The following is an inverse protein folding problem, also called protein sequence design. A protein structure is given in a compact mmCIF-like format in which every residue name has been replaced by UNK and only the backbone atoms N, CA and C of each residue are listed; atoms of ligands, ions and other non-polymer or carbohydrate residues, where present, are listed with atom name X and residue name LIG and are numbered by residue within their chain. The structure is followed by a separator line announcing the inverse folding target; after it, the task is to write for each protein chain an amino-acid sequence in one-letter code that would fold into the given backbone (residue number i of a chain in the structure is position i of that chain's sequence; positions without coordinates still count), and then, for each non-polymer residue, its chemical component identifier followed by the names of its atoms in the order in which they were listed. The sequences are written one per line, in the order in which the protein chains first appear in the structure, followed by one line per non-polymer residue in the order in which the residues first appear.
data_IF_459318317592
#
_entry.id   IF_459318317592
#
_cell.length_a   1.000
_cell.length_b   1.000
_cell.length_c   1.000
_cell.angle_alpha   90.00
_cell.angle_beta   90.00
_cell.angle_gamma   90.00
#
_symmetry.space_group_name_H-M   'P 1'
#
loop_
_entity.id
_entity.type
_entity.pdbx_description
1 polymer ?
#
# COMPACT_ATOMS: atom_id res chain seq x y z
N UNK A 1 -9.55 -19.83 4.32
CA UNK A 1 -11.00 -20.13 3.75
C UNK A 1 -11.53 -19.03 2.98
N UNK A 2 -12.24 -18.35 4.45
CA UNK A 2 -12.66 -17.19 4.28
C UNK A 2 -12.19 -15.95 3.43
N UNK A 3 -11.01 -15.87 3.54
CA UNK A 3 -9.89 -15.10 2.63
C UNK A 3 -9.99 -15.66 0.92
N UNK A 4 -9.78 -16.55 0.81
CA UNK A 4 -9.75 -17.05 -0.56
C UNK A 4 -11.34 -17.26 -1.12
N UNK A 5 -12.43 -17.70 -0.44
CA UNK A 5 -13.96 -17.19 -0.67
C UNK A 5 -14.26 -15.63 -1.52
N UNK A 6 -13.89 -14.70 -0.64
CA UNK A 6 -14.07 -13.62 -0.84
C UNK A 6 -13.40 -13.21 -2.30
N UNK A 7 -12.05 -13.62 -2.29
CA UNK A 7 -11.17 -13.22 -3.26
C UNK A 7 -12.38 -14.07 -4.56
N UNK A 8 -12.92 -15.47 -4.71
CA UNK A 8 -13.25 -16.29 -5.62
C UNK A 8 -14.21 -15.26 -6.05
N UNK A 9 -15.17 -14.80 -5.48
CA UNK A 9 -16.79 -14.04 -5.20
C UNK A 9 -16.18 -12.57 -5.76
N UNK A 10 -15.35 -11.70 -5.63
CA UNK A 10 -15.01 -10.82 -6.30
C UNK A 10 -14.57 -11.03 -7.86
N UNK A 11 -13.35 -11.64 -8.07
CA UNK A 11 -13.23 -12.24 -9.47
C UNK A 11 -14.80 -12.04 -10.16
N UNK A 12 -15.63 -12.99 -9.95
CA UNK A 12 -16.91 -13.71 -10.09
C UNK A 12 -17.47 -12.53 -10.55
N UNK A 13 -17.36 -11.97 -9.90
CA UNK A 13 -18.55 -10.41 -9.57
C UNK A 13 -17.85 -9.37 -10.65
N UNK A 14 -16.55 -9.16 -10.56
CA UNK A 14 -15.50 -8.42 -11.85
C UNK A 14 -16.10 -9.00 -12.89
N UNK A 15 -15.68 -9.72 -13.12
CA UNK A 15 -16.18 -10.70 -14.39
C UNK A 15 -17.51 -10.59 -15.19
N UNK A 16 -18.46 -10.95 -14.45
CA UNK A 16 -19.85 -10.41 -14.58
C UNK A 16 -19.94 -9.02 -14.68
N UNK A 17 -19.69 -8.22 -14.30
CA UNK A 17 -19.58 -6.84 -14.43
C UNK A 17 -19.17 -6.02 -15.72
N UNK A 18 -17.96 -6.76 -15.91
CA UNK A 18 -16.92 -6.45 -16.98
C UNK A 18 -17.99 -6.83 -18.84
N UNK A 19 -17.99 -8.01 -18.53
CA UNK A 19 -18.95 -9.23 -19.42
C UNK A 19 -20.19 -8.23 -20.01
N UNK A 20 -21.11 -7.97 -18.87
CA UNK A 20 -22.08 -7.43 -19.19
C UNK A 20 -22.26 -6.08 -19.72
N UNK A 21 -21.14 -5.03 -19.32
CA UNK A 21 -20.69 -4.13 -20.07
C UNK A 21 -20.10 -4.03 -21.24
N UNK A 22 -19.12 -4.65 -21.98
CA UNK A 22 -18.95 -5.49 -23.23
C UNK A 22 -20.24 -5.90 -23.87
N UNK A 23 -21.32 -7.25 -23.32
CA UNK A 23 -22.10 -7.46 -24.07
C UNK A 23 -22.75 -5.83 -24.33
N UNK A 24 -23.29 -5.22 -23.84
CA UNK A 24 -24.45 -4.01 -23.95
C UNK A 24 -23.38 -3.47 -25.41
N UNK A 25 -22.44 -2.79 -24.78
CA UNK A 25 -21.84 -1.49 -25.97
C UNK A 25 -20.74 -2.15 -26.97
N UNK A 26 -20.51 -3.50 -26.57
CA UNK A 26 -19.63 -4.25 -27.95
C UNK A 26 -18.51 -3.48 -28.54
N UNK A 27 -18.09 -2.43 -27.94
CA UNK A 27 -16.78 -1.45 -28.33
C UNK A 27 -16.37 -0.81 -27.01
N UNK A 28 -14.87 -1.26 -26.76
CA UNK A 28 -13.88 -1.44 -25.95
C UNK A 28 -14.38 0.15 -25.02
N UNK A 29 -14.67 1.40 -25.70
CA UNK A 29 -14.35 2.48 -25.43
C UNK A 29 -15.71 2.73 -24.62
N UNK A 30 -17.02 2.56 -25.20
CA UNK A 30 -18.13 2.72 -24.63
C UNK A 30 -18.31 1.73 -23.39
N UNK A 31 -18.03 0.88 -22.88
CA UNK A 31 -18.34 0.07 -22.13
C UNK A 31 -16.91 0.41 -21.37
N UNK A 32 -15.71 0.69 -21.28
CA UNK A 32 -14.99 1.97 -20.19
C UNK A 32 -16.04 3.03 -19.76
N UNK A 33 -16.21 3.80 -20.64
CA UNK A 33 -16.79 4.89 -19.81
C UNK A 33 -18.27 4.27 -19.27
N UNK A 34 -18.98 2.92 -19.40
CA UNK A 34 -20.14 2.58 -18.70
C UNK A 34 -19.77 1.94 -17.25
N UNK A 35 -19.00 1.01 -17.56
CA UNK A 35 -17.76 1.01 -15.99
C UNK A 35 -17.98 1.96 -15.30
N UNK A 36 -17.17 3.39 -15.71
CA UNK A 36 -16.73 4.76 -15.04
C UNK A 36 -18.17 5.33 -14.63
N UNK A 37 -18.91 5.27 -15.02
CA UNK A 37 -19.99 6.18 -14.99
C UNK A 37 -21.25 5.43 -14.20
N UNK A 38 -21.33 4.27 -14.16
CA UNK A 38 -21.96 3.44 -13.56
C UNK A 38 -21.55 2.92 -11.93
N UNK A 39 -22.38 3.82 -11.38
CA UNK A 39 -22.28 3.59 -9.62
C UNK A 39 -22.02 2.35 -8.96
N UNK A 40 -22.71 1.57 -9.45
CA UNK A 40 -22.59 -0.04 -9.31
C UNK A 40 -21.53 -0.48 -9.59
N UNK A 41 -20.92 -0.32 -10.65
CA UNK A 41 -19.88 -0.91 -11.66
C UNK A 41 -18.33 -0.45 -10.79
N UNK A 42 -18.55 1.00 -10.83
CA UNK A 42 -17.34 1.20 -9.99
C UNK A 42 -17.01 0.70 -8.71
N UNK A 43 -18.43 0.68 -7.53
CA UNK A 43 -18.26 0.04 -6.50
C UNK A 43 -17.64 -1.62 -6.59
N UNK A 44 -17.76 -2.16 -7.37
CA UNK A 44 -17.28 -3.41 -7.76
C UNK A 44 -16.01 -3.35 -7.97
N UNK A 45 -15.55 -2.22 -8.95
CA UNK A 45 -14.08 -2.40 -9.17
C UNK A 45 -13.51 -1.94 -8.28
N UNK A 46 -13.81 -0.95 -7.13
CA UNK A 46 -13.27 -0.09 -6.00
C UNK A 46 -13.01 -1.86 -5.11
N UNK A 47 -14.16 -2.17 -5.22
CA UNK A 47 -13.90 -3.76 -4.15
C UNK A 47 -12.87 -4.55 -4.74
N UNK A 48 -12.49 -4.94 -6.10
CA UNK A 48 -11.96 -6.05 -6.50
C UNK A 48 -10.93 -4.82 -6.51
N UNK A 49 -9.67 -3.93 -6.44
CA UNK A 49 -8.59 -3.49 -6.57
C UNK A 49 -8.30 -3.26 -4.94
N UNK A 50 -9.29 -3.02 -4.25
CA UNK A 50 -8.85 -3.48 -2.35
C UNK A 50 -8.57 -4.42 -2.40
N UNK A 51 -8.81 -5.77 -2.70
CA UNK A 51 -8.71 -7.52 -2.92
C UNK A 51 -7.72 -7.19 -3.41
N UNK A 52 -7.40 -6.80 -4.53
CA UNK A 52 -5.56 -7.08 -4.99
C UNK A 52 -4.60 -6.59 -4.35
N UNK A 53 -4.97 -5.35 -3.94
CA UNK A 53 -3.82 -4.83 -2.89
C UNK A 53 -3.66 -5.74 -1.30
N UNK A 54 -4.79 -6.34 -1.07
CA UNK A 54 -4.38 -7.33 0.38
C UNK A 54 -3.98 -8.48 -0.31
N UNK A 55 -4.38 -9.00 -1.30
CA UNK A 55 -3.25 -10.15 -2.34
C UNK A 55 -1.78 -9.63 -2.22
N UNK A 56 -1.37 -8.96 -2.58
CA UNK A 56 -0.21 -8.33 -3.21
C UNK A 56 0.41 -8.51 -1.90
N UNK A 57 0.27 -7.93 -0.63
CA UNK A 57 0.46 -7.59 0.51
C UNK A 57 1.00 -9.01 0.76
N UNK A 58 -0.13 -9.79 1.01
CA UNK A 58 0.18 -11.38 1.75
C UNK A 58 1.27 -12.35 0.69
N UNK A 59 1.53 -11.69 -0.47
CA UNK A 59 2.14 -12.19 -0.96
C UNK A 59 3.62 -11.31 -0.85
N UNK A 60 3.84 -10.21 -0.87
CA UNK A 60 5.00 -9.94 -0.45
C UNK A 60 5.20 -10.11 0.81
N UNK A 61 4.57 -10.17 1.84
CA UNK A 61 4.81 -10.56 3.44
C UNK A 61 5.02 -12.40 3.01
N UNK A 62 4.91 -12.75 2.16
CA UNK A 62 5.31 -14.59 2.17
C UNK A 62 6.63 -14.62 2.00
N UNK A 63 6.79 -13.74 0.45
CA UNK A 63 8.47 -13.97 -0.19
C UNK A 63 9.41 -13.22 1.12
N UNK A 64 8.94 -12.32 1.55
CA UNK A 64 10.19 -11.44 2.35
C UNK A 64 10.06 -11.82 3.76
N UNK A 65 9.40 -12.16 4.48
CA UNK A 65 9.16 -12.25 5.28
C UNK A 65 8.79 -13.61 6.26
N UNK A 66 8.05 -14.40 5.25
CA UNK A 66 7.80 -16.12 5.81
C UNK A 66 6.67 -15.72 6.66
N UNK A 67 7.00 -16.29 7.67
CA UNK A 67 5.62 -16.41 8.52
C UNK A 67 5.79 -15.36 9.90
N UNK A 68 4.65 -14.71 9.93
CA UNK A 68 4.60 -13.61 10.63
C UNK A 68 4.60 -13.77 12.05
N UNK A 69 5.32 -12.98 12.92
CA UNK A 69 5.07 -13.81 14.76
C UNK A 69 3.84 -12.95 15.01
N UNK A 70 3.01 -13.11 16.11
CA UNK A 70 1.92 -12.63 16.61
C UNK A 70 2.59 -11.30 17.34
N UNK A 71 3.54 -10.81 17.34
CA UNK A 71 3.90 -9.92 17.74
C UNK A 71 4.43 -8.54 16.35
N UNK A 72 4.90 -9.15 15.86
CA UNK A 72 4.46 -8.07 15.04
C UNK A 72 3.14 -7.97 14.53
N UNK A 73 2.91 -8.63 14.19
CA UNK A 73 1.41 -8.56 13.64
C UNK A 73 0.54 -7.40 14.90
N UNK A 74 0.79 -7.47 16.17
CA UNK A 74 0.08 -6.71 17.07
C UNK A 74 0.44 -5.66 16.88
N UNK A 75 2.12 -5.02 17.22
CA UNK A 75 2.78 -3.96 16.53
C UNK A 75 2.34 -3.38 15.13
N UNK A 76 1.94 -4.19 14.53
CA UNK A 76 1.59 -3.52 12.57
C UNK A 76 -0.01 -2.85 13.16
N UNK A 77 -1.02 -4.01 13.79
CA UNK A 77 -1.82 -3.10 14.10
C UNK A 77 -2.28 -1.75 14.71
N UNK A 78 -1.32 -1.96 15.81
CA UNK A 78 -1.39 -0.71 16.65
C UNK A 78 -0.63 0.94 15.98
N UNK A 79 0.47 0.17 15.40
CA UNK A 79 1.17 1.28 14.61
C UNK A 79 -0.11 1.46 13.43
N UNK A 80 -0.87 0.81 12.37
CA UNK A 80 -1.80 1.22 11.73
C UNK A 80 -2.95 2.08 12.23
N UNK A 81 -3.54 1.73 13.18
CA UNK A 81 -4.58 2.44 14.07
C UNK A 81 -4.38 4.36 14.04
N UNK A 82 -3.21 4.06 14.64
CA UNK A 82 -2.50 5.08 14.85
C UNK A 82 -2.18 6.06 13.80
N UNK A 83 -1.64 5.70 12.83
CA UNK A 83 -1.54 6.43 11.83
C UNK A 83 -2.80 6.74 10.89
N UNK A 84 -3.68 5.84 10.72
CA UNK A 84 -4.92 6.40 10.29
C UNK A 84 -5.72 7.63 10.83
N UNK A 85 -5.47 7.66 12.46
CA UNK A 85 -6.11 8.78 13.24
C UNK A 85 -5.25 10.03 12.85
N UNK A 86 -3.95 9.68 13.17
CA UNK A 86 -3.39 11.07 12.49
C UNK A 86 -3.80 11.47 10.97
N UNK A 87 -3.50 10.82 10.07
CA UNK A 87 -3.80 11.04 8.92
C UNK A 87 -5.18 11.67 8.31
N UNK A 88 -5.94 10.90 9.54
CA UNK A 88 -7.47 11.39 9.05
C UNK A 88 -7.22 13.14 9.69
N UNK A 89 -6.82 13.09 11.29
CA UNK A 89 -6.59 14.50 11.40
C UNK A 89 -5.99 15.48 10.91
N UNK A 90 -4.82 15.32 10.11
CA UNK A 90 -4.76 15.90 9.16
C UNK A 90 -5.50 16.28 7.85
N UNK A 91 -6.00 15.40 7.66
CA UNK A 91 -7.26 15.45 6.81
C UNK A 91 -8.34 16.93 6.74
N UNK A 92 -8.34 17.06 7.83
CA UNK A 92 -9.46 17.97 8.42
C UNK A 92 -9.02 18.80 7.84
N UNK A 93 -7.47 19.29 7.70
CA UNK A 93 -6.90 20.75 7.25
C UNK A 93 -6.92 20.42 6.03
N UNK A 94 -7.38 19.50 5.30
CA UNK A 94 -7.13 19.56 3.70
C UNK A 94 -8.29 19.03 2.81
N UNK A 95 -9.39 19.59 3.78
CA UNK A 95 -11.32 19.13 3.21
C UNK A 95 -11.25 18.77 1.92
N UNK A 96 -11.02 19.98 1.13
CA UNK A 96 -11.25 20.44 0.03
C UNK A 96 -10.54 19.05 -1.13
N UNK A 97 -9.54 18.51 -0.87
CA UNK A 97 -8.99 17.00 -1.41
C UNK A 97 -9.28 15.76 -1.47
N UNK A 98 -10.52 15.58 -0.64
CA UNK A 98 -11.10 14.47 -0.64
C UNK A 98 -11.92 13.89 -1.76
N UNK A 99 -10.60 12.67 -2.42
CA UNK A 99 -11.43 12.25 -4.34
C UNK A 99 -10.51 10.60 -3.80
N UNK A 100 -11.16 9.88 -4.58
CA UNK A 100 -10.89 8.73 -4.70
C UNK A 100 -9.31 8.27 -4.48
N UNK A 101 -9.17 9.05 -5.99
CA UNK A 101 -7.06 9.23 -6.11
C UNK A 101 -6.73 9.60 -4.59
N UNK A 102 -7.02 10.04 -3.55
CA UNK A 102 -6.57 10.89 -2.57
C UNK A 102 -6.15 9.29 -1.47
N UNK A 103 -7.59 8.57 -1.38
CA UNK A 103 -7.84 7.63 -0.71
C UNK A 103 -6.98 6.16 -1.59
N UNK A 104 -6.39 6.35 -2.33
CA UNK A 104 -5.64 5.47 -3.45
C UNK A 104 -4.04 5.26 -2.47
N UNK A 105 -3.89 7.05 -2.45
CA UNK A 105 -2.34 7.28 -2.22
C UNK A 105 -2.39 7.18 -1.03
N UNK A 106 -2.94 6.99 0.02
CA UNK A 106 -2.82 6.83 1.20
C UNK A 106 -3.16 5.60 1.43
N UNK A 107 -3.92 4.78 1.05
CA UNK A 107 -3.65 3.52 0.84
C UNK A 107 -2.33 2.68 0.69
N UNK A 108 -1.53 3.77 -0.54
CA UNK A 108 -0.42 2.73 -1.32
C UNK A 108 0.76 3.14 0.27
N UNK A 109 0.40 4.71 0.57
CA UNK A 109 1.01 5.06 1.37
C UNK A 109 1.13 3.80 3.02
N UNK A 110 0.24 4.04 3.54
CA UNK A 110 0.11 2.95 4.39
C UNK A 110 0.68 1.42 4.38
N UNK A 111 0.25 0.67 3.11
CA UNK A 111 1.23 -0.17 2.75
C UNK A 111 2.36 0.13 2.81
N UNK A 112 3.16 0.53 2.03
CA UNK A 112 4.34 0.84 2.30
C UNK A 112 4.94 1.24 3.87
N UNK A 113 4.54 1.71 4.70
CA UNK A 113 4.46 2.11 5.94
C UNK A 113 4.32 0.77 6.47
N UNK A 114 3.25 0.09 6.29
CA UNK A 114 3.51 -1.72 6.79
C UNK A 114 4.50 -2.29 6.58
N UNK A 115 5.16 -2.09 5.85
CA UNK A 115 5.96 -3.21 5.18
C UNK A 115 7.42 -2.61 5.99
N UNK A 116 7.99 -0.93 6.19
CA UNK A 116 8.94 -0.12 6.97
C UNK A 116 8.98 -1.20 7.94
N UNK A 117 7.96 -0.74 8.74
CA UNK A 117 7.55 -1.44 10.50
C UNK A 117 7.56 -2.86 10.48
N UNK A 118 6.97 -3.29 9.09
CA UNK A 118 7.72 -4.69 9.34
C UNK A 118 9.42 -5.23 9.62
N UNK A 119 9.85 -4.85 8.55
CA UNK A 119 11.26 -4.47 8.54
C UNK A 119 12.13 -4.32 9.95
N UNK A 120 11.63 -3.44 10.25
CA UNK A 120 12.37 -2.50 11.57
C UNK A 120 12.27 -3.69 12.51
N UNK A 121 10.53 -4.37 13.01
CA UNK A 121 10.64 -5.16 14.11
C UNK A 121 11.81 -6.81 13.86
N UNK A 122 11.65 -6.68 12.25
CA UNK A 122 12.22 -7.91 12.15
C UNK A 122 13.80 -7.96 12.16
N UNK A 123 14.11 -7.26 12.32
CA UNK A 123 15.86 -6.35 12.58
C UNK A 123 16.08 -6.74 13.66
N UNK A 124 15.21 -6.14 14.58
CA UNK A 124 15.64 -5.57 15.72
C UNK A 124 14.98 -6.81 16.57
N UNK A 125 14.45 -7.68 16.13
CA UNK A 125 14.23 -9.23 16.87
C UNK A 125 15.61 -9.93 16.37
N UNK A 126 16.17 -9.87 15.48
CA UNK A 126 17.72 -10.10 14.32
C UNK A 126 18.89 -10.14 15.72
N UNK A 127 18.63 -8.52 15.38
CA UNK A 127 20.02 -7.90 16.35
C UNK A 127 19.97 -8.62 17.29
N UNK A 128 18.62 -9.42 18.11
CA UNK A 128 18.74 -9.81 19.52
C UNK A 128 19.23 -11.53 19.58
N UNK A 129 19.04 -11.73 18.58
CA UNK A 129 19.09 -13.54 18.16
C UNK A 129 20.58 -13.93 17.90
N UNK A 130 20.84 -15.01 18.81
CA UNK A 130 22.37 -15.56 18.22
C UNK A 130 22.80 -16.50 17.26
N UNK A 131 21.53 -16.59 15.95
CA UNK A 131 21.70 -16.78 14.79
C UNK A 131 21.44 -16.41 13.82
N UNK A 132 22.06 -15.62 12.92
CA UNK A 132 21.69 -14.77 11.63
C UNK A 132 22.22 -15.70 10.43
N UNK A 133 21.36 -15.83 9.57
CA UNK A 133 21.45 -16.52 8.50
C UNK A 133 21.86 -15.62 7.14
N UNK A 134 22.71 -15.80 6.21
CA UNK A 134 22.76 -15.08 4.89
C UNK A 134 21.32 -14.79 4.26
N UNK A 135 20.65 -15.61 4.17
CA UNK A 135 19.44 -15.95 3.61
C UNK A 135 18.41 -14.84 4.05
N UNK A 136 18.14 -14.22 4.81
CA UNK A 136 17.87 -13.34 5.72
C UNK A 136 18.36 -11.72 5.40
N UNK A 137 19.45 -11.67 5.59
CA UNK A 137 20.47 -10.62 4.98
C UNK A 137 19.82 -10.23 3.40
N UNK A 138 20.01 -11.26 2.80
CA UNK A 138 19.34 -10.80 1.23
C UNK A 138 18.39 -10.68 1.18
N UNK A 139 17.29 -11.08 1.78
CA UNK A 139 15.64 -11.08 1.81
C UNK A 139 15.36 -9.46 2.44
N UNK A 140 16.30 -8.91 3.19
CA UNK A 140 15.59 -7.39 3.89
C UNK A 140 16.64 -6.91 3.01
N UNK A 141 17.64 -6.96 2.79
CA UNK A 141 18.35 -5.72 1.84
C UNK A 141 17.65 -5.93 0.39
N UNK A 142 16.66 -6.97 -0.12
CA UNK A 142 16.38 -6.44 -1.11
C UNK A 142 14.59 -5.72 -1.09
N UNK A 143 14.50 -6.29 0.16
CA UNK A 143 13.11 -5.92 0.64
C UNK A 143 13.42 -3.97 0.94
N UNK A 144 14.35 -3.50 1.20
CA UNK A 144 14.63 -2.22 1.46
C UNK A 144 14.61 -1.18 0.50
N UNK A 145 15.67 -2.33 -0.62
CA UNK A 145 15.71 -1.52 -1.69
C UNK A 145 14.56 -1.42 -2.68
N UNK A 146 13.94 -2.90 -2.87
CA UNK A 146 12.56 -1.75 -3.25
C UNK A 146 11.69 -0.70 -2.88
N UNK A 147 11.33 -0.76 -1.53
CA UNK A 147 10.92 0.17 -0.56
C UNK A 147 11.78 1.64 -1.10
N UNK A 148 12.75 1.96 -0.40
CA UNK A 148 13.59 2.70 -1.24
C UNK A 148 13.04 3.18 -2.24
N UNK A 149 13.22 2.16 -3.16
CA UNK A 149 12.73 2.91 -4.59
C UNK A 149 11.35 3.36 -5.12
N UNK A 150 10.77 2.74 -4.69
CA UNK A 150 8.66 3.25 -4.17
C UNK A 150 8.81 4.75 -3.87
N UNK A 151 9.41 4.97 -2.23
CA UNK A 151 9.66 5.96 -1.75
C UNK A 151 10.55 7.26 -2.42
N UNK A 152 11.39 6.96 -3.02
CA UNK A 152 12.56 8.08 -3.96
C UNK A 152 11.55 8.45 -5.27
N UNK A 153 10.39 7.23 -5.83
CA UNK A 153 9.59 7.54 -6.77
C UNK A 153 8.29 9.02 -6.48
N UNK A 154 7.81 8.29 -4.86
CA UNK A 154 6.41 9.01 -4.77
C UNK A 154 7.25 10.45 -3.98
N UNK A 155 8.11 10.66 -3.58
CA UNK A 155 9.46 12.10 -3.37
C UNK A 155 9.05 12.85 -4.24
N UNK A 156 9.47 12.23 -5.59
CA UNK A 156 9.33 13.16 -6.93
C UNK A 156 8.41 13.26 -7.00
N UNK A 157 7.57 12.47 -7.65
CA UNK A 157 6.33 12.56 -8.07
C UNK A 157 5.86 13.55 -7.06
N UNK A 158 5.34 13.54 -5.85
CA UNK A 158 5.23 14.69 -4.60
C UNK A 158 5.79 16.20 -5.06
N UNK A 159 7.17 16.47 -5.28
CA UNK A 159 7.61 17.42 -5.68
C UNK A 159 7.09 18.01 -6.88
N UNK A 160 7.08 17.50 -7.84
CA UNK A 160 6.80 17.26 -9.48
C UNK A 160 5.22 18.08 -9.09
N UNK A 161 4.45 17.39 -8.35
CA UNK A 161 3.07 17.97 -8.18
C UNK A 161 2.89 18.89 -7.90
N UNK A 162 3.21 19.09 -6.75
CA UNK A 162 3.64 20.36 -5.72
C UNK A 162 4.31 21.75 -6.65
N UNK A 163 5.02 21.51 -7.90
CA UNK A 163 5.66 22.32 -8.25
C UNK A 163 5.11 23.07 -9.62
N UNK A 164 3.70 21.87 -9.80
CA UNK A 164 3.23 22.28 -11.31
C UNK A 164 1.91 22.87 -10.55
N UNK A 165 1.56 22.61 -9.29
CA UNK A 165 -0.50 22.99 -8.86
C UNK A 165 -0.41 23.66 -7.54
N UNK A 166 1.11 24.04 -7.39
CA UNK A 166 0.96 24.57 -5.69
C UNK A 166 0.24 23.77 -4.70
N UNK A 167 0.95 23.71 -3.18
CA UNK A 167 1.03 23.05 -2.22
C UNK A 167 -0.51 22.45 -2.21
N UNK A 168 -0.40 21.20 -1.81
CA UNK A 168 -1.66 20.06 -1.64
C UNK A 168 -1.42 19.42 -0.20
N UNK A 169 -2.25 18.00 -0.29
CA UNK A 169 -2.13 17.09 0.49
C UNK A 169 -0.96 15.84 -0.16
N UNK A 170 -0.22 16.52 -1.41
CA UNK A 170 0.91 15.71 -1.62
C UNK A 170 2.22 16.18 -1.13
N UNK A 171 2.05 17.12 -0.23
CA UNK A 171 3.17 17.61 0.45
C UNK A 171 3.52 16.87 1.73
N UNK A 172 2.59 16.86 2.30
CA UNK A 172 1.93 15.91 3.12
C UNK A 172 2.71 14.44 2.85
N UNK A 173 2.10 13.58 1.88
CA UNK A 173 2.79 12.52 1.28
C UNK A 173 4.32 12.52 1.14
N UNK A 174 4.61 13.83 0.61
CA UNK A 174 6.06 13.65 0.64
C UNK A 174 7.15 13.82 1.54
N UNK A 175 6.43 14.58 2.66
CA UNK A 175 7.23 14.02 3.84
C UNK A 175 6.81 12.68 4.78
N UNK A 176 5.66 12.52 4.47
CA UNK A 176 5.76 11.17 5.09
C UNK A 176 7.08 9.55 4.58
N UNK A 177 6.99 10.09 2.91
CA UNK A 177 7.74 8.97 2.08
C UNK A 177 9.34 9.45 2.46
N UNK A 178 9.82 10.90 2.99
CA UNK A 178 10.82 11.07 3.82
C UNK A 178 11.05 10.64 4.59
N UNK A 179 10.39 10.88 5.56
CA UNK A 179 10.67 9.86 7.11
C UNK A 179 10.63 8.01 6.65
N UNK A 180 10.37 7.43 6.02
CA UNK A 180 10.56 6.33 5.50
C UNK A 180 11.88 5.81 5.12
N UNK A 181 12.05 6.90 4.08
CA UNK A 181 13.84 6.80 3.77
C UNK A 181 14.97 7.02 5.05
N UNK A 182 14.75 7.90 5.58
CA UNK A 182 15.22 7.72 7.01
C UNK A 182 15.43 6.84 7.77
N UNK A 183 14.07 5.74 7.91
CA UNK A 183 13.78 4.71 8.51
C UNK A 183 14.54 4.10 7.91
N UNK A 184 14.82 3.53 6.13
CA UNK A 184 15.65 2.62 5.88
C UNK A 184 16.54 3.07 6.04
N UNK A 185 17.39 4.24 6.53
CA UNK A 185 18.65 4.37 6.70
C UNK A 185 19.16 4.04 8.45
N UNK A 186 18.04 3.88 8.96
CA UNK A 186 18.24 2.94 10.61
C UNK A 186 18.00 2.19 10.65
N UNK A 187 17.87 1.26 9.66
CA UNK A 187 17.52 -0.09 10.14
C UNK A 187 18.62 -0.72 8.47
N UNK A 188 19.07 0.08 8.15
CA UNK A 188 20.77 -0.42 7.51
C UNK A 188 21.58 -0.31 8.35
N UNK A 189 21.76 0.72 9.44
CA UNK A 189 23.02 0.75 9.97
C UNK A 189 22.51 -0.04 11.09
N UNK A 190 21.80 -0.78 11.65
CA UNK A 190 21.49 -2.02 12.64
C UNK A 190 21.82 -3.85 11.95
N UNK A 191 21.41 -3.32 10.62
CA UNK A 191 21.86 -4.72 9.64
C UNK A 191 23.52 -4.63 9.28
N UNK A 192 24.18 -3.50 9.43
CA UNK A 192 25.95 -3.60 9.42
C UNK A 192 26.49 -4.44 10.04
#
# INVERSE_FOLDING_TARGET
MKALLATVISLGLTTVVIGNAYYQKKQFYPSIVYLTNSNPSMAVMYLQAFILVLLVGKLLRKIFFGQLRPAEFEHLIERSWYAITETCLAFTVFRDDFNPKFIALFTLLLFLKAFHWLAEDRVDYMERSPVIGLLFHVRILTLLMLLAHADFYFIHHAYQFTAVKGPSVQLVFGFEYSILIIMIVNILIKVS
#
